data_IF_729542964436
#
_entry.id   IF_729542964436
#
_cell.length_a   1.000
_cell.length_b   1.000
_cell.length_c   1.000
_cell.angle_alpha   90.00
_cell.angle_beta   90.00
_cell.angle_gamma   90.00
#
_symmetry.space_group_name_H-M   'P 1'
#
loop_
_entity.id
_entity.type
_entity.pdbx_description
1 polymer ?
#
# COMPACT_ATOMS: atom_id res chain seq x y z
N UNK A 1 -20.22 -7.04 -3.51
CA UNK A 1 -19.55 -6.46 -2.89
C UNK A 1 -19.54 -5.64 -1.64
N UNK A 2 -18.63 -5.30 -0.80
CA UNK A 2 -19.11 -4.32 0.05
C UNK A 2 -19.65 -3.13 -0.17
N UNK A 3 -20.14 -2.10 0.31
CA UNK A 3 -20.71 -1.11 0.13
C UNK A 3 -20.45 0.43 1.20
N UNK A 4 -19.36 0.50 0.33
CA UNK A 4 -18.42 1.97 0.65
C UNK A 4 -19.26 3.49 0.86
N UNK A 5 -20.68 3.35 1.63
CA UNK A 5 -21.36 4.44 1.85
C UNK A 5 -21.10 5.69 3.20
N UNK A 6 -21.46 6.89 3.03
CA UNK A 6 -21.18 7.81 3.55
C UNK A 6 -19.67 8.01 4.25
N UNK A 7 -19.63 7.86 5.59
CA UNK A 7 -18.17 7.49 6.26
C UNK A 7 -17.02 6.94 5.63
N UNK A 8 -17.41 5.42 4.88
CA UNK A 8 -16.77 5.07 4.42
C UNK A 8 -16.58 5.19 2.99
N UNK A 9 -17.11 5.95 2.33
CA UNK A 9 -17.13 5.99 0.79
C UNK A 9 -15.55 6.56 0.69
N UNK A 10 -15.33 7.72 1.05
CA UNK A 10 -13.42 7.71 1.28
C UNK A 10 -12.48 6.37 0.85
N UNK A 11 -12.76 5.57 1.54
CA UNK A 11 -11.72 4.12 1.59
C UNK A 11 -12.16 3.46 0.12
N UNK A 12 -13.22 3.40 -0.38
CA UNK A 12 -13.53 2.63 -1.22
C UNK A 12 -13.47 3.06 -2.80
N UNK A 13 -13.07 4.21 -2.60
CA UNK A 13 -13.25 5.24 -3.72
C UNK A 13 -12.39 4.76 -5.21
N UNK A 14 -11.47 4.29 -5.05
CA UNK A 14 -10.24 3.32 -5.92
C UNK A 14 -11.15 2.37 -6.29
N UNK A 15 -11.64 1.41 -5.67
CA UNK A 15 -12.45 0.41 -6.38
C UNK A 15 -13.11 0.55 -7.66
N UNK A 16 -12.88 0.18 -8.91
CA UNK A 16 -13.53 -0.23 -10.28
C UNK A 16 -14.86 -0.95 -9.93
N UNK A 17 -15.97 -0.71 -10.26
CA UNK A 17 -16.84 -1.40 -10.32
C UNK A 17 -16.44 -2.65 -11.50
N UNK A 18 -17.55 -3.71 -11.96
CA UNK A 18 -17.70 -3.85 -13.10
C UNK A 18 -18.22 -3.62 -14.29
N UNK A 19 -18.75 -2.72 -13.99
CA UNK A 19 -19.39 -1.41 -15.06
C UNK A 19 -18.11 -0.49 -15.51
N UNK A 20 -17.13 -0.39 -15.06
CA UNK A 20 -16.16 1.16 -15.19
C UNK A 20 -15.66 0.63 -16.55
N UNK A 21 -15.81 1.88 -17.32
CA UNK A 21 -15.42 1.51 -18.33
C UNK A 21 -13.72 1.88 -18.69
N UNK A 22 -12.91 2.26 -18.13
CA UNK A 22 -11.81 2.25 -18.04
C UNK A 22 -10.33 1.36 -18.26
N UNK A 23 -9.93 1.32 -19.34
CA UNK A 23 -8.97 0.51 -19.51
C UNK A 23 -8.10 0.36 -18.38
N UNK A 24 -7.69 -0.89 -18.07
CA UNK A 24 -7.17 -1.59 -17.08
C UNK A 24 -5.97 -3.10 -17.43
N UNK A 25 -4.73 -2.49 -17.20
CA UNK A 25 -3.47 -3.66 -16.88
C UNK A 25 -3.55 -4.34 -15.60
N UNK A 26 -3.39 -5.89 -15.99
CA UNK A 26 -3.36 -6.99 -14.61
C UNK A 26 -1.85 -6.36 -14.44
N UNK A 27 -1.61 -6.64 -12.98
CA UNK A 27 -0.19 -6.54 -12.41
C UNK A 27 0.83 -7.31 -12.96
N UNK A 28 0.43 -9.02 -13.61
CA UNK A 28 1.65 -9.33 -14.06
C UNK A 28 2.51 -8.83 -15.23
N UNK A 29 1.67 -8.58 -16.28
CA UNK A 29 1.68 -7.68 -17.34
C UNK A 29 2.42 -6.21 -16.70
N UNK A 30 2.33 -5.53 -16.22
CA UNK A 30 2.24 -4.16 -15.71
C UNK A 30 4.06 -4.40 -14.89
N UNK A 31 4.15 -5.20 -14.00
CA UNK A 31 5.33 -5.89 -13.38
C UNK A 31 6.59 -6.47 -14.53
N UNK A 32 6.57 -6.24 -15.85
CA UNK A 32 7.12 -6.78 -16.84
C UNK A 32 8.49 -5.59 -17.01
N UNK A 33 9.57 -5.81 -16.82
CA UNK A 33 10.38 -4.82 -17.10
C UNK A 33 10.39 -3.99 -18.09
N UNK A 34 10.01 -3.97 -19.18
CA UNK A 34 9.74 -3.12 -20.40
C UNK A 34 8.36 -2.46 -19.97
N UNK A 35 7.48 -2.85 -19.50
CA UNK A 35 6.71 -2.39 -19.39
C UNK A 35 6.56 -1.46 -17.94
N UNK A 36 7.47 -1.57 -16.73
CA UNK A 36 7.65 -0.87 -15.70
C UNK A 36 8.50 0.54 -16.25
N UNK A 37 9.61 0.04 -17.34
CA UNK A 37 10.26 1.08 -17.88
C UNK A 37 9.29 2.36 -18.42
N UNK A 38 8.47 1.64 -19.71
CA UNK A 38 7.36 2.85 -20.24
C UNK A 38 6.72 3.55 -19.42
N UNK A 39 6.51 3.21 -18.23
CA UNK A 39 5.51 3.56 -17.11
C UNK A 39 6.04 4.32 -16.73
N UNK A 40 7.38 4.58 -16.15
CA UNK A 40 7.99 5.30 -15.10
C UNK A 40 9.20 6.42 -16.30
N UNK A 41 9.30 5.90 -16.98
CA UNK A 41 9.53 7.33 -17.92
C UNK A 41 8.31 8.23 -18.25
N UNK A 42 7.06 7.72 -18.35
CA UNK A 42 5.93 8.30 -18.57
C UNK A 42 5.36 9.31 -17.59
N UNK A 43 5.81 8.70 -15.87
CA UNK A 43 5.47 9.43 -14.92
C UNK A 43 6.57 10.60 -14.72
N UNK A 44 8.01 10.31 -15.11
CA UNK A 44 8.83 11.28 -14.38
C UNK A 44 9.99 11.71 -15.50
N UNK A 45 9.72 11.10 -16.77
CA UNK A 45 10.75 11.70 -17.44
C UNK A 45 11.70 11.02 -17.80
N UNK A 46 13.15 10.97 -19.24
CA UNK A 46 13.94 10.49 -18.99
C UNK A 46 15.32 10.96 -18.50
N UNK A 47 15.25 12.25 -17.80
CA UNK A 47 16.12 12.42 -17.64
C UNK A 47 16.23 12.46 -15.76
N UNK A 48 15.39 11.39 -15.69
CA UNK A 48 15.28 11.32 -14.18
C UNK A 48 15.92 9.37 -13.84
N UNK A 49 15.09 8.58 -15.17
CA UNK A 49 15.71 7.89 -15.08
C UNK A 49 17.11 6.75 -15.09
N UNK A 50 17.96 7.64 -15.47
CA UNK A 50 19.52 7.67 -15.14
C UNK A 50 19.47 7.97 -13.65
N UNK A 51 20.00 6.80 -13.08
CA UNK A 51 20.18 7.26 -11.92
C UNK A 51 19.47 7.41 -10.47
N UNK A 52 18.22 7.44 -10.85
CA UNK A 52 17.01 7.79 -9.64
C UNK A 52 16.04 6.54 -9.90
N UNK A 53 16.26 5.94 -10.48
CA UNK A 53 15.59 4.45 -10.62
C UNK A 53 14.72 3.79 -9.05
N UNK A 54 15.82 3.94 -8.65
CA UNK A 54 15.34 3.17 -6.89
C UNK A 54 14.12 4.50 -6.42
N UNK A 55 14.53 5.17 -6.46
CA UNK A 55 13.31 6.52 -6.09
C UNK A 55 12.21 6.47 -6.81
N UNK A 56 12.41 6.58 -7.61
CA UNK A 56 11.30 6.30 -8.70
C UNK A 56 10.21 5.25 -8.67
N UNK A 57 10.89 4.43 -8.24
CA UNK A 57 10.28 2.95 -8.16
C UNK A 57 9.32 2.93 -6.96
N UNK A 58 9.89 3.67 -5.68
CA UNK A 58 9.72 3.79 -4.09
C UNK A 58 7.92 5.04 -4.39
N UNK A 59 8.73 5.80 -4.93
CA UNK A 59 7.22 6.61 -5.36
C UNK A 59 6.12 6.04 -6.16
N UNK A 60 6.30 5.21 -7.47
CA UNK A 60 5.19 4.81 -7.87
C UNK A 60 4.45 3.71 -7.02
N UNK A 61 5.60 3.06 -6.52
CA UNK A 61 4.57 1.69 -5.15
C UNK A 61 4.06 2.29 -4.57
N UNK A 62 4.60 3.57 -4.20
CA UNK A 62 3.35 4.54 -2.87
C UNK A 62 1.83 4.92 -4.00
N UNK A 63 1.94 5.12 -4.98
CA UNK A 63 0.29 5.03 -5.60
C UNK A 63 -0.37 3.55 -5.69
N UNK A 64 0.36 2.56 -5.99
CA UNK A 64 -0.15 1.34 -5.77
C UNK A 64 -0.93 1.47 -4.35
N UNK A 65 0.06 1.08 -3.44
CA UNK A 65 -0.21 0.89 -1.92
C UNK A 65 -1.87 1.78 -2.13
N UNK A 66 -1.74 3.39 -2.18
CA UNK A 66 -2.83 4.29 -2.17
C UNK A 66 -3.86 3.57 -2.66
N UNK A 67 -4.41 3.23 -4.07
CA UNK A 67 -5.00 2.14 -4.61
C UNK A 67 -5.74 1.07 -3.64
N UNK A 68 -4.82 0.47 -3.46
CA UNK A 68 -5.84 -1.28 -2.77
C UNK A 68 -5.64 -1.19 -0.92
N UNK A 69 -4.73 -0.63 -0.12
CA UNK A 69 -4.78 -0.77 1.15
C UNK A 69 -6.38 -0.35 1.42
N UNK A 70 -6.30 0.92 1.64
CA UNK A 70 -7.81 1.41 2.09
C UNK A 70 -9.19 0.37 1.88
N UNK A 71 -9.43 0.63 0.48
CA UNK A 71 -10.48 -0.51 0.76
C UNK A 71 -10.32 -2.16 0.59
N UNK A 72 -9.25 -2.52 0.80
CA UNK A 72 -9.33 -4.22 1.22
C UNK A 72 -9.32 -4.42 3.18
N UNK A 73 -8.51 -3.05 3.65
CA UNK A 73 -8.34 -2.96 5.21
C UNK A 73 -9.77 -3.07 5.92
N UNK A 74 -10.27 -1.56 5.32
CA UNK A 74 -11.88 -1.59 5.70
C UNK A 74 -12.72 -2.60 5.50
N UNK A 75 -13.09 -3.31 4.22
CA UNK A 75 -13.93 -4.71 3.73
C UNK A 75 -13.53 -5.50 4.87
N UNK A 76 -12.51 -5.71 5.14
CA UNK A 76 -11.85 -6.43 6.03
C UNK A 76 -12.50 -6.01 7.63
N UNK A 77 -12.17 -5.64 7.97
CA UNK A 77 -12.48 -4.90 9.46
C UNK A 77 -13.96 -4.65 9.66
N UNK A 78 -14.42 -3.68 8.57
CA UNK A 78 -16.13 -3.14 8.88
C UNK A 78 -16.72 -4.96 8.33
N UNK A 79 -16.82 -5.01 7.18
CA UNK A 79 -17.96 -5.96 6.11
C UNK A 79 -17.34 -7.03 6.27
N UNK A 80 -16.36 -7.46 6.97
CA UNK A 80 -15.79 -9.39 6.87
C UNK A 80 -15.48 -9.56 5.57
N UNK A 81 -15.04 -8.57 4.59
CA UNK A 81 -15.16 -9.20 3.03
C UNK A 81 -13.77 -9.33 2.97
N UNK A 82 -13.33 -10.33 1.86
CA UNK A 82 -12.18 -10.35 1.29
C UNK A 82 -12.40 -11.05 0.11
N UNK A 83 -11.41 -10.14 -0.93
CA UNK A 83 -11.13 -10.45 -2.32
C UNK A 83 -10.09 -11.48 -2.25
N UNK A 84 -9.95 -12.23 -3.54
CA UNK A 84 -8.60 -12.66 -3.76
C UNK A 84 -8.00 -11.52 -4.59
N UNK A 85 -6.69 -11.94 -3.68
CA UNK A 85 -5.84 -10.49 -3.61
C UNK A 85 -4.52 -11.19 -4.47
N UNK A 86 -3.96 -12.81 -5.07
CA UNK A 86 -3.35 -12.62 -6.24
C UNK A 86 -3.23 -12.07 -6.99
N UNK A 87 -1.25 -11.74 -7.37
CA UNK A 87 -1.66 -10.77 -8.58
C UNK A 87 -1.63 -10.47 -9.70
N UNK A 88 -2.44 -11.69 -9.99
CA UNK A 88 -2.82 -12.33 -11.30
C UNK A 88 -4.53 -11.68 -11.11
N UNK A 89 -5.25 -11.40 -9.94
CA UNK A 89 -6.33 -11.34 -9.83
C UNK A 89 -6.58 -10.01 -9.51
N UNK A 90 -5.94 -9.20 -9.76
CA UNK A 90 -5.44 -7.33 -9.48
C UNK A 90 -5.06 -7.14 -10.96
N UNK A 91 -6.03 -5.78 -11.26
CA UNK A 91 -5.92 -4.52 -12.75
C UNK A 91 -5.89 -3.67 -11.82
N UNK A 92 -5.01 -2.40 -12.75
CA UNK A 92 -5.48 -1.28 -12.21
C UNK A 92 -5.21 -0.33 -13.70
N UNK A 93 -6.34 0.38 -13.37
CA UNK A 93 -6.26 1.62 -14.09
C UNK A 93 -5.31 2.62 -13.84
N UNK A 94 -4.88 3.66 -15.23
CA UNK A 94 -3.52 4.23 -14.84
C UNK A 94 -4.70 5.47 -15.71
N UNK A 95 -4.16 6.74 -14.92
CA UNK A 95 -3.81 7.75 -15.58
C UNK A 95 -3.00 8.38 -17.40
N UNK A 96 -3.16 9.44 -17.99
CA UNK A 96 -2.59 9.50 -19.15
C UNK A 96 -0.92 9.51 -18.74
N UNK A 97 -0.72 9.94 -17.89
CA UNK A 97 0.94 9.56 -16.95
C UNK A 97 1.36 8.23 -16.36
N UNK A 98 0.69 7.33 -16.60
CA UNK A 98 0.93 5.75 -16.09
C UNK A 98 0.62 5.75 -14.47
N UNK A 99 0.38 6.81 -13.77
CA UNK A 99 0.03 6.89 -12.21
C UNK A 99 -1.04 5.80 -11.58
N UNK A 100 -1.57 5.26 -10.77
CA UNK A 100 -2.37 4.58 -10.72
C UNK A 100 -3.71 5.03 -10.11
N UNK A 101 -5.17 5.41 -10.83
CA UNK A 101 -6.22 6.08 -10.35
C UNK A 101 -7.38 4.81 -9.93
N UNK A 102 -7.12 4.11 -10.12
CA UNK A 102 -8.19 2.52 -9.51
C UNK A 102 -7.56 1.08 -10.04
N UNK A 103 -8.46 0.25 -8.86
CA UNK A 103 -7.88 -0.77 -9.11
C UNK A 103 -9.01 -1.59 -9.25
N UNK A 104 -9.37 -2.74 -10.06
CA UNK A 104 -10.03 -3.73 -10.55
C UNK A 104 -9.60 -5.05 -10.00
N UNK A 105 -10.48 -5.87 -9.39
CA UNK A 105 -10.61 -7.00 -8.68
C UNK A 105 -11.28 -8.02 -9.27
N UNK A 106 -11.00 -9.33 -10.21
CA UNK A 106 -11.16 -10.14 -10.92
C UNK A 106 -12.34 -10.93 -10.30
N UNK A 107 -12.27 -11.03 -9.28
CA UNK A 107 -13.69 -11.54 -8.18
C UNK A 107 -14.02 -10.93 -7.58
N UNK A 108 -15.52 -10.98 -7.21
CA UNK A 108 -16.14 -10.31 -6.66
C UNK A 108 -15.85 -9.78 -4.89
N UNK A 109 -15.10 -11.09 -4.73
CA UNK A 109 -15.07 -11.29 -3.44
C UNK A 109 -16.20 -12.42 -2.37
N UNK A 110 -15.68 -12.33 -1.34
CA UNK A 110 -17.03 -13.44 -0.22
C UNK A 110 -16.86 -12.59 0.98
N UNK A 111 -17.68 -12.72 1.66
CA UNK A 111 -18.36 -12.71 3.12
C UNK A 111 -17.29 -14.24 3.56
N UNK A 112 -15.95 -13.69 4.58
CA UNK A 112 -15.68 -14.82 5.54
C UNK A 112 -16.17 -15.02 6.83
N UNK A 113 -17.09 -15.92 6.57
CA UNK A 113 -17.98 -16.50 7.95
C UNK A 113 -16.39 -17.80 8.69
N UNK A 114 -16.32 -16.96 9.82
CA UNK A 114 -15.31 -17.85 10.61
C UNK A 114 -14.05 -17.53 10.73
N UNK A 115 -14.47 -15.77 10.80
CA UNK A 115 -13.38 -15.15 11.21
C UNK A 115 -11.86 -15.76 12.18
N UNK A 116 -10.96 -15.94 11.57
CA UNK A 116 -9.22 -16.29 12.12
C UNK A 116 -9.47 -15.22 12.97
N UNK A 117 -9.33 -15.67 14.60
CA UNK A 117 -8.62 -14.12 15.15
C UNK A 117 -7.20 -14.04 14.87
N UNK A 118 -6.49 -14.49 14.50
CA UNK A 118 -5.39 -14.15 14.11
C UNK A 118 -5.26 -13.20 13.08
N UNK A 119 -4.24 -11.81 13.19
CA UNK A 119 -4.34 -10.74 12.54
C UNK A 119 -3.46 -11.08 10.71
N UNK A 120 -2.66 -12.04 10.93
CA UNK A 120 -2.02 -12.40 10.13
C UNK A 120 -2.79 -13.44 8.64
N UNK A 121 -3.11 -14.17 9.33
CA UNK A 121 -4.25 -14.79 8.34
C UNK A 121 -5.18 -14.23 8.22
N UNK A 122 -5.81 -13.60 9.07
CA UNK A 122 -6.91 -12.12 8.02
C UNK A 122 -6.38 -11.59 6.92
N UNK A 123 -5.06 -10.71 6.83
CA UNK A 123 -4.61 -10.37 5.86
C UNK A 123 -4.06 -11.25 4.99
N UNK A 124 -3.65 -12.26 5.41
CA UNK A 124 -2.62 -13.49 4.51
C UNK A 124 -3.21 -12.90 2.95
N UNK A 125 -3.93 -13.13 1.92
CA UNK A 125 -4.25 -12.02 1.25
C UNK A 125 -3.52 -10.96 0.73
N UNK A 126 -3.84 -9.95 1.63
CA UNK A 126 -3.12 -8.21 1.43
C UNK A 126 -1.13 -8.75 1.32
N UNK A 127 -0.98 -9.54 2.67
CA UNK A 127 0.43 -9.83 2.78
C UNK A 127 1.25 -10.44 1.50
N UNK A 128 0.50 -11.67 1.80
CA UNK A 128 1.56 -12.56 0.77
C UNK A 128 0.82 -12.91 -0.41
N UNK A 129 -0.23 -12.77 -1.33
CA UNK A 129 -0.96 -12.83 -1.97
C UNK A 129 -0.38 -11.81 -3.34
N UNK A 130 -0.16 -9.98 -2.22
CA UNK A 130 -0.07 -9.33 -2.82
C UNK A 130 0.66 -8.74 -2.66
N UNK A 131 0.95 -7.63 -1.91
CA UNK A 131 2.09 -7.24 -1.45
C UNK A 131 3.62 -7.38 -1.59
N UNK A 132 3.43 -9.00 -0.88
CA UNK A 132 5.16 -9.21 -1.43
C UNK A 132 5.65 -9.66 -2.26
N UNK A 133 5.03 -10.46 -3.45
CA UNK A 133 5.44 -10.80 -4.78
C UNK A 133 5.16 -9.11 -5.50
N UNK A 134 4.55 -8.32 -5.18
CA UNK A 134 4.47 -7.11 -5.76
C UNK A 134 5.78 -5.94 -4.98
N UNK A 135 6.45 -6.30 -4.02
CA UNK A 135 7.54 -5.93 -3.51
C UNK A 135 8.61 -6.24 -4.35
N UNK A 136 8.59 -7.77 -4.09
CA UNK A 136 9.83 -8.15 -4.17
C UNK A 136 9.79 -7.98 -5.70
N UNK A 137 9.34 -7.59 -6.82
CA UNK A 137 9.25 -7.67 -8.28
C UNK A 137 10.24 -6.24 -8.27
N UNK A 138 9.38 -5.37 -7.46
CA UNK A 138 9.42 -3.70 -7.61
C UNK A 138 10.88 -3.41 -6.80
N UNK A 139 11.34 -4.12 -6.00
CA UNK A 139 12.36 -4.14 -5.12
C UNK A 139 13.82 -4.69 -6.30
N UNK A 140 13.39 -5.67 -6.73
CA UNK A 140 14.24 -6.14 -8.45
C UNK A 140 14.39 -5.02 -9.19
N UNK A 141 13.28 -5.04 -9.76
CA UNK A 141 13.66 -3.82 -11.21
C UNK A 141 14.54 -2.69 -10.66
N UNK A 142 14.45 -1.86 -9.58
CA UNK A 142 14.68 -0.70 -9.08
C UNK A 142 15.88 -0.70 -8.39
N UNK A 143 16.35 -2.02 -8.38
CA UNK A 143 18.09 -2.60 -7.18
C UNK A 143 17.49 -1.73 -6.07
N UNK A 144 16.66 -1.46 -5.29
CA UNK A 144 16.17 -0.87 -3.99
C UNK A 144 15.81 -1.89 -2.90
N UNK A 145 15.96 -1.97 -1.31
CA UNK A 145 15.82 -2.82 -0.34
C UNK A 145 14.38 -2.81 -0.24
N UNK A 146 13.66 -4.11 -0.21
CA UNK A 146 12.53 -4.04 0.23
C UNK A 146 11.87 -3.90 1.37
N UNK A 147 12.55 -3.76 2.26
CA UNK A 147 12.32 -2.76 3.50
C UNK A 147 12.08 -1.30 3.16
N UNK A 148 12.34 -0.17 2.07
CA UNK A 148 11.60 0.98 1.91
C UNK A 148 10.27 0.58 1.70
N UNK A 149 10.16 -0.06 0.93
CA UNK A 149 8.57 -0.39 0.15
C UNK A 149 7.83 -1.31 1.17
N UNK A 150 8.29 -1.58 1.66
CA UNK A 150 7.51 -2.17 3.10
C UNK A 150 7.15 -1.28 4.07
N UNK A 151 8.24 -0.04 4.39
CA UNK A 151 7.89 1.05 4.96
C UNK A 151 6.81 1.99 4.55
N UNK A 152 6.89 2.17 3.23
CA UNK A 152 5.63 3.02 2.57
C UNK A 152 4.39 2.63 2.70
N UNK A 153 4.16 0.51 2.08
CA UNK A 153 2.89 0.29 2.52
C UNK A 153 2.43 0.07 4.23
N UNK A 154 3.59 0.09 5.05
CA UNK A 154 3.05 0.11 6.79
C UNK A 154 2.50 1.97 7.07
N UNK A 155 3.14 2.91 6.58
CA UNK A 155 3.04 4.19 6.73
C UNK A 155 1.30 4.46 6.39
N UNK A 156 1.25 4.15 5.16
CA UNK A 156 -0.02 4.11 4.22
C UNK A 156 -0.93 3.65 5.10
N UNK A 157 -1.31 1.88 5.27
CA UNK A 157 -1.68 1.50 6.28
C UNK A 157 -1.86 1.96 7.38
N UNK A 158 -1.07 2.47 8.07
CA UNK A 158 -1.73 3.13 9.66
C UNK A 158 -2.24 4.20 9.30
N UNK A 159 -1.86 4.95 8.42
CA UNK A 159 -2.60 6.44 8.04
C UNK A 159 -4.16 6.04 7.62
N UNK A 160 -4.24 5.02 7.17
CA UNK A 160 -5.74 4.46 7.30
C UNK A 160 -6.35 3.85 7.81
N UNK A 161 -5.82 3.51 8.80
CA UNK A 161 -6.52 2.75 10.15
C UNK A 161 -6.68 4.15 11.24
N UNK A 162 -5.78 4.66 11.02
CA UNK A 162 -6.30 5.91 11.88
C UNK A 162 -7.25 7.39 11.42
N UNK A 163 -7.44 7.04 10.31
CA UNK A 163 -8.21 7.26 9.82
C UNK A 163 -9.66 6.96 10.16
N UNK A 164 -9.94 6.04 9.79
CA UNK A 164 -11.04 4.90 9.87
C UNK A 164 -11.58 4.62 11.61
N UNK A 165 -10.39 5.06 12.15
CA UNK A 165 -10.71 5.19 13.61
C UNK A 165 -11.62 7.12 14.52
N UNK A 166 -11.52 7.61 13.29
CA UNK A 166 -11.92 9.08 13.28
C UNK A 166 -13.76 8.99 12.92
N UNK A 167 -13.70 7.63 12.19
CA UNK A 167 -15.42 7.65 11.70
C UNK A 167 -15.96 5.93 12.04
N UNK A 168 -15.36 5.41 12.63
CA UNK A 168 -16.12 4.43 13.21
C UNK A 168 -15.49 3.63 14.84
N UNK A 169 -16.30 2.82 15.47
CA UNK A 169 -15.81 2.14 16.41
C UNK A 169 -15.61 0.70 16.38
N UNK A 170 -15.36 0.09 15.21
CA UNK A 170 -14.75 -0.79 14.83
C UNK A 170 -13.77 -1.29 15.36
N UNK A 171 -13.66 -2.40 16.12
CA UNK A 171 -11.82 -2.82 16.10
C UNK A 171 -11.44 -2.78 15.50
N UNK A 172 -10.34 -1.98 15.40
CA UNK A 172 -8.80 -2.06 14.47
C UNK A 172 -7.48 -2.91 15.50
N UNK A 173 -7.73 -3.77 16.40
CA UNK A 173 -6.57 -4.75 17.01
C UNK A 173 -5.64 -5.60 15.52
N UNK A 174 -6.76 -5.84 14.71
CA UNK A 174 -6.28 -6.76 14.21
C UNK A 174 -5.27 -6.22 12.84
N UNK A 175 -5.76 -4.70 12.50
CA UNK A 175 -4.76 -3.96 11.40
C UNK A 175 -3.40 -3.29 12.39
N UNK A 176 -3.92 -2.90 12.99
CA UNK A 176 -2.73 -2.56 14.46
C UNK A 176 -1.54 -3.51 14.88
N UNK A 177 -2.24 -5.13 14.78
CA UNK A 177 -1.15 -6.17 15.15
C UNK A 177 0.05 -6.52 13.81
N UNK A 178 -0.62 -6.24 12.89
CA UNK A 178 0.16 -5.90 11.51
C UNK A 178 1.39 -4.81 11.74
N UNK A 179 1.36 -3.83 12.57
CA UNK A 179 2.40 -2.73 12.83
C UNK A 179 3.06 -2.86 14.15
N UNK A 180 3.01 -3.94 15.14
CA UNK A 180 3.24 -3.71 16.59
C UNK A 180 3.72 -5.32 16.62
N UNK A 181 3.53 -6.42 16.09
CA UNK A 181 3.81 -7.88 16.18
C UNK A 181 5.05 -7.84 15.58
N UNK A 182 6.05 -8.14 16.06
CA UNK A 182 7.50 -8.41 15.73
C UNK A 182 8.04 -9.89 14.69
N UNK A 183 6.25 -10.93 14.48
CA UNK A 183 7.08 -12.04 14.08
C UNK A 183 5.54 -12.26 13.81
N UNK A 184 5.41 -13.19 12.95
CA UNK A 184 4.21 -13.90 12.31
C UNK A 184 4.22 -15.36 13.41
N UNK A 185 2.78 -15.91 12.98
CA UNK A 185 2.42 -16.88 14.00
C UNK A 185 3.56 -18.55 13.33
N UNK A 186 3.29 -18.14 12.42
CA UNK A 186 4.83 -19.27 11.59
C UNK A 186 6.17 -18.87 12.26
N UNK A 187 6.79 -18.01 12.51
CA UNK A 187 7.97 -17.54 13.41
C UNK A 187 8.68 -16.56 12.37
N UNK A 188 8.17 -16.23 11.24
CA UNK A 188 8.46 -15.35 9.99
C UNK A 188 8.57 -13.94 10.93
N UNK A 189 9.81 -13.30 10.09
CA UNK A 189 9.48 -11.63 10.49
C UNK A 189 8.05 -10.84 10.01
N UNK A 190 8.13 -10.06 10.38
CA UNK A 190 6.77 -9.23 10.32
C UNK A 190 7.53 -7.90 9.58
N UNK A 191 7.51 -8.06 7.84
CA UNK A 191 8.00 -6.79 7.47
C UNK A 191 7.38 -5.45 7.71
N UNK A 192 6.31 -5.09 8.32
CA UNK A 192 5.46 -4.46 8.64
C UNK A 192 5.71 -3.79 10.26
N UNK A 193 6.49 -4.62 11.06
CA UNK A 193 6.60 -4.30 12.13
C UNK A 193 7.24 -3.15 12.56
N UNK A 194 6.94 -2.20 13.26
CA UNK A 194 7.03 -0.61 13.28
C UNK A 194 7.26 -0.14 12.34
N UNK A 195 7.02 -0.46 10.93
CA UNK A 195 6.65 0.20 9.64
C UNK A 195 6.46 1.97 9.47
N UNK A 196 5.92 2.50 10.93
CA UNK A 196 5.93 3.98 11.35
C UNK A 196 6.04 3.74 12.95
N UNK A 197 6.96 4.72 13.47
CA UNK A 197 6.71 4.98 14.87
C UNK A 197 6.39 6.36 15.14
N UNK A 198 6.04 6.69 16.74
CA UNK A 198 5.76 7.91 16.80
C UNK A 198 6.82 9.10 17.76
N UNK A 199 7.44 9.63 17.35
CA UNK A 199 8.56 10.54 18.05
C UNK A 199 8.36 11.57 18.97
N UNK A 200 8.84 11.65 20.25
CA UNK A 200 8.39 12.48 20.91
C UNK A 200 8.89 13.96 20.28
N UNK A 201 8.23 14.88 20.46
CA UNK A 201 9.01 16.14 19.99
C UNK A 201 9.12 16.84 21.13
N UNK A 202 10.86 17.66 20.88
CA UNK A 202 11.76 18.34 22.19
C UNK A 202 11.03 19.25 23.03
N UNK A 203 9.76 19.92 22.51
CA UNK A 203 8.92 21.07 22.68
C UNK A 203 7.69 20.61 23.63
N UNK A 204 7.28 19.62 23.86
CA UNK A 204 6.28 18.89 24.42
C UNK A 204 4.77 18.69 23.52
N UNK A 205 5.21 19.42 21.96
CA UNK A 205 4.24 18.65 20.78
C UNK A 205 3.81 17.35 20.60
N UNK A 206 2.60 17.09 19.83
CA UNK A 206 2.35 16.31 19.87
C UNK A 206 3.24 14.90 18.84
N UNK A 207 3.36 14.13 19.15
CA UNK A 207 4.59 13.14 18.63
C UNK A 207 4.27 12.73 17.32
N UNK A 208 5.73 13.31 16.42
CA UNK A 208 5.81 13.29 15.24
C UNK A 208 5.75 11.70 15.11
N UNK A 209 5.00 11.49 13.80
CA UNK A 209 4.77 10.34 12.94
C UNK A 209 6.16 10.17 12.01
N UNK A 210 6.99 8.87 12.17
CA UNK A 210 8.20 8.61 11.36
C UNK A 210 7.67 7.56 10.81
N UNK A 211 8.49 7.41 9.32
CA UNK A 211 8.86 5.91 9.00
C UNK A 211 10.27 5.33 9.68
N UNK A 212 10.18 4.01 9.68
CA UNK A 212 11.29 2.89 10.09
C UNK A 212 12.59 3.01 8.93
N UNK A 213 11.96 3.52 7.63
CA UNK A 213 12.73 3.31 6.89
C UNK A 213 12.45 4.40 5.60
N UNK A 214 13.55 4.90 4.85
CA UNK A 214 13.59 6.48 4.33
C UNK A 214 12.98 5.84 2.84
N UNK A 215 12.05 6.80 1.97
CA UNK A 215 11.40 6.63 1.29
C UNK A 215 12.20 6.72 0.16
N UNK A 216 13.19 7.88 0.06
CA UNK A 216 14.34 8.44 -1.02
C UNK A 216 13.43 9.19 -1.65
N UNK A 217 12.43 9.84 -1.28
CA UNK A 217 12.08 10.69 -1.93
C UNK A 217 12.65 12.28 -1.79
N UNK A 218 13.38 12.59 -0.84
CA UNK A 218 14.02 13.60 -1.10
C UNK A 218 15.30 13.85 -2.40
N UNK A 219 15.58 12.68 -2.28
CA UNK A 219 17.17 12.67 -3.80
C UNK A 219 16.49 13.44 -5.13
N UNK A 220 14.77 13.69 -5.51
CA UNK A 220 14.19 13.99 -6.71
C UNK A 220 13.94 15.25 -5.94
N UNK A 221 14.39 16.07 -6.17
CA UNK A 221 13.93 17.97 -5.96
C UNK A 221 13.03 17.94 -6.01
N UNK A 222 12.10 18.21 -6.90
CA UNK A 222 10.31 18.07 -7.36
C UNK A 222 9.45 17.41 -6.53
N UNK A 223 9.99 16.37 -6.30
CA UNK A 223 9.45 14.78 -5.11
C UNK A 223 9.21 15.64 -3.48
N UNK A 224 10.86 16.49 -3.40
CA UNK A 224 10.61 16.70 -2.15
C UNK A 224 10.85 15.71 -1.28
N UNK A 225 11.13 16.15 0.30
CA UNK A 225 10.76 15.81 1.39
C UNK A 225 9.94 14.98 1.72
N UNK A 226 9.31 13.91 2.50
CA UNK A 226 8.32 13.31 2.76
C UNK A 226 7.92 13.38 4.00
N UNK A 227 7.11 13.65 4.32
CA UNK A 227 6.21 14.42 6.17
C UNK A 227 7.16 13.08 6.81
N UNK A 228 7.20 12.18 6.93
CA UNK A 228 7.29 11.01 7.60
C UNK A 228 8.91 10.49 7.44
N UNK A 229 9.76 11.65 7.20
CA UNK A 229 11.33 10.87 6.67
C UNK A 229 11.84 10.61 8.06
N UNK A 230 12.68 9.59 8.24
CA UNK A 230 12.89 9.42 8.95
C UNK A 230 14.33 10.22 9.34
N UNK A 231 15.33 10.54 8.09
CA UNK A 231 16.32 11.19 7.97
C UNK A 231 16.16 13.03 8.71
N UNK A 232 16.93 13.01 9.86
CA UNK A 232 17.15 14.40 10.35
C UNK A 232 16.85 15.34 9.25
N UNK A 233 16.08 16.56 9.78
CA UNK A 233 16.07 17.31 8.34
C UNK A 233 17.42 18.60 8.53
#
# INVERSE_FOLDING_TARGET
MPSFVGPFARFGRTLLTADDARPVVTLPDLLQPERLDQLLLAVYGPQLMPGQLPVLVSQWAKFYFMQLIPPVLVASLVHHWHWPLQVEQVALALDERGVPNGVRLAEEGRVWRGMSVDPFQRFAGLLDDNLQPFIASLSAYGGLPAAVLWSSAGDYLESCLAQLATCSDVSLAAGLALLSEKKRPDGRANPLFQAVRYVPQAQGGEPRKQRRVCCLSHRVEWVGRCEHCPLSG
#
